data_IF_869849142904
#
_entry.id   IF_869849142904
#
_cell.length_a   1.000
_cell.length_b   1.000
_cell.length_c   1.000
_cell.angle_alpha   90.00
_cell.angle_beta   90.00
_cell.angle_gamma   90.00
#
_symmetry.space_group_name_H-M   'P 1'
#
loop_
_entity.id
_entity.type
_entity.pdbx_description
1 polymer ?
#
# COMPACT_ATOMS: atom_id res chain seq x y z
N UNK A 1 -33.00 -15.64 -27.58
CA UNK A 1 -32.75 -14.36 -26.93
C UNK A 1 -32.21 -14.14 -25.47
N UNK A 2 -32.05 -15.68 -24.54
CA UNK A 2 -31.84 -15.74 -23.66
C UNK A 2 -30.29 -15.69 -22.74
N UNK A 3 -29.60 -16.24 -23.92
CA UNK A 3 -28.39 -16.85 -23.67
C UNK A 3 -27.11 -15.09 -23.38
N UNK A 4 -28.13 -14.51 -24.15
CA UNK A 4 -27.18 -13.14 -24.68
C UNK A 4 -27.48 -12.05 -23.12
N UNK A 5 -28.52 -12.07 -22.44
CA UNK A 5 -28.64 -11.67 -21.48
C UNK A 5 -27.74 -12.08 -19.87
N UNK A 6 -27.44 -13.55 -19.66
CA UNK A 6 -26.78 -14.11 -18.88
C UNK A 6 -25.34 -14.00 -18.79
N UNK A 7 -24.82 -13.46 -20.14
CA UNK A 7 -23.37 -12.74 -20.48
C UNK A 7 -23.30 -11.16 -20.37
N UNK A 8 -24.43 -10.53 -20.04
CA UNK A 8 -24.15 -9.05 -19.93
C UNK A 8 -24.28 -8.20 -21.05
N UNK A 9 -24.13 -9.06 -23.06
CA UNK A 9 -23.92 -8.64 -23.44
C UNK A 9 -25.32 -7.98 -24.41
N UNK A 10 -26.43 -7.59 -23.78
CA UNK A 10 -27.18 -7.25 -24.11
C UNK A 10 -28.23 -6.22 -23.15
N UNK A 11 -27.19 -5.88 -21.92
CA UNK A 11 -28.17 -5.11 -20.71
C UNK A 11 -27.85 -3.25 -20.68
N UNK A 12 -29.08 -2.67 -20.56
CA UNK A 12 -29.22 -1.52 -20.47
C UNK A 12 -27.78 -0.92 -20.06
N UNK A 13 -27.39 0.24 -20.69
CA UNK A 13 -25.89 1.30 -20.25
C UNK A 13 -26.05 1.40 -19.01
N UNK A 14 -26.88 1.74 -18.40
CA UNK A 14 -27.58 1.58 -16.51
C UNK A 14 -27.47 0.44 -15.85
N UNK A 15 -27.40 -0.66 -16.44
CA UNK A 15 -27.50 -1.49 -15.74
C UNK A 15 -26.14 -2.40 -15.66
N UNK A 16 -25.02 -2.03 -16.28
CA UNK A 16 -23.93 -2.61 -16.66
C UNK A 16 -22.94 -1.78 -15.76
N UNK A 17 -23.68 -0.38 -15.95
CA UNK A 17 -22.86 0.72 -14.74
C UNK A 17 -23.38 -0.12 -13.67
N UNK A 18 -24.69 -0.14 -13.20
CA UNK A 18 -24.81 -0.30 -11.88
C UNK A 18 -23.88 -1.55 -11.23
N UNK A 19 -23.61 -2.50 -12.39
CA UNK A 19 -23.19 -3.99 -11.85
C UNK A 19 -21.52 -3.46 -11.58
N UNK A 20 -20.90 -2.65 -12.53
CA UNK A 20 -19.93 -2.05 -12.58
C UNK A 20 -19.76 -1.31 -10.83
N UNK A 21 -20.90 -0.65 -10.45
CA UNK A 21 -20.51 0.22 -9.27
C UNK A 21 -20.88 -0.31 -8.01
N UNK A 22 -21.29 -1.55 -7.80
CA UNK A 22 -21.66 -2.70 -6.95
C UNK A 22 -19.82 -3.06 -6.95
N UNK A 23 -19.47 -3.48 -8.20
CA UNK A 23 -18.21 -4.26 -7.84
C UNK A 23 -17.05 -3.41 -7.59
N UNK A 24 -17.43 -2.14 -7.75
CA UNK A 24 -16.19 -0.86 -7.63
C UNK A 24 -16.06 -0.74 -5.59
N UNK A 25 -18.15 -1.51 -4.83
CA UNK A 25 -17.73 -0.99 -3.75
C UNK A 25 -17.28 -2.19 -2.58
N UNK A 26 -17.29 -3.53 -3.33
CA UNK A 26 -16.67 -4.51 -2.27
C UNK A 26 -15.06 -4.84 -2.74
N UNK A 27 -14.53 -3.76 -3.46
CA UNK A 27 -13.05 -3.82 -4.09
C UNK A 27 -12.47 -2.18 -3.06
N UNK A 28 -13.24 -1.15 -2.86
CA UNK A 28 -12.61 -0.26 -1.90
C UNK A 28 -12.63 -0.40 -0.19
N UNK A 29 -13.18 -1.29 -0.13
CA UNK A 29 -13.56 -2.29 1.36
C UNK A 29 -12.37 -2.69 0.99
N UNK A 30 -12.15 -3.62 0.29
CA UNK A 30 -10.59 -4.82 -0.08
C UNK A 30 -9.67 -3.18 0.44
N UNK A 31 -9.42 -2.38 -0.41
CA UNK A 31 -8.08 -1.55 -0.76
C UNK A 31 -7.94 -0.56 0.56
N UNK A 32 -9.58 -0.21 1.40
CA UNK A 32 -9.28 0.21 2.78
C UNK A 32 -9.03 -0.43 3.37
N UNK A 33 -8.83 -2.04 3.58
CA UNK A 33 -8.87 -2.48 4.91
C UNK A 33 -7.10 -3.10 4.48
N UNK A 34 -7.04 -3.42 3.21
CA UNK A 34 -5.45 -3.46 2.90
C UNK A 34 -4.25 -2.05 3.69
N UNK A 35 -5.08 -0.83 3.07
CA UNK A 35 -4.18 0.44 3.57
C UNK A 35 -4.63 0.29 5.10
N UNK A 36 -5.46 -0.09 5.86
CA UNK A 36 -5.60 -0.04 6.94
C UNK A 36 -4.28 -1.05 8.39
N UNK A 37 -4.09 -2.59 7.61
CA UNK A 37 -2.82 -3.10 7.81
C UNK A 37 -1.78 -2.52 7.38
N UNK A 38 -1.49 -1.79 6.14
CA UNK A 38 -0.33 -1.19 6.02
C UNK A 38 -0.04 -0.15 6.77
N UNK A 39 -1.01 0.68 6.82
CA UNK A 39 -0.83 2.03 8.18
C UNK A 39 -0.33 0.90 9.59
N UNK A 40 -1.00 0.34 10.13
CA UNK A 40 -1.60 -0.21 11.51
C UNK A 40 0.08 -0.82 11.60
N UNK A 41 0.58 -1.41 10.78
CA UNK A 41 1.56 -2.29 10.71
C UNK A 41 3.15 -0.93 10.52
N UNK A 42 3.23 0.15 10.05
CA UNK A 42 3.88 0.62 9.99
C UNK A 42 3.59 1.56 11.48
N UNK A 43 3.02 2.36 12.28
CA UNK A 43 2.77 2.95 13.31
C UNK A 43 3.09 1.81 14.80
N UNK A 44 3.10 0.98 14.12
CA UNK A 44 3.17 -0.64 15.05
C UNK A 44 5.14 -0.52 15.15
N UNK A 45 5.57 -0.95 14.10
CA UNK A 45 7.29 -0.53 13.74
C UNK A 45 7.87 0.45 14.56
N UNK A 46 6.85 1.94 14.03
CA UNK A 46 7.20 3.07 14.91
C UNK A 46 7.97 2.98 15.89
N UNK A 47 6.03 2.81 16.73
CA UNK A 47 6.37 2.44 18.34
C UNK A 47 7.84 1.54 18.87
N UNK A 48 7.67 0.48 18.52
CA UNK A 48 8.84 -0.39 18.50
C UNK A 48 10.09 -0.09 18.46
N UNK A 49 10.11 0.85 17.49
CA UNK A 49 12.10 1.24 17.54
C UNK A 49 12.01 2.43 18.31
N UNK A 50 11.19 3.44 18.54
CA UNK A 50 11.11 4.46 18.79
C UNK A 50 11.28 4.39 20.61
N UNK A 51 10.59 3.23 21.39
CA UNK A 51 11.21 2.44 22.81
C UNK A 51 12.33 1.93 22.91
N UNK A 52 12.56 1.23 21.72
CA UNK A 52 13.95 0.42 21.80
C UNK A 52 15.39 1.71 21.66
N UNK A 53 14.58 2.89 21.03
CA UNK A 53 16.11 4.24 20.83
C UNK A 53 16.17 4.93 21.90
N UNK A 54 15.01 4.91 22.72
CA UNK A 54 14.53 5.70 24.31
C UNK A 54 15.47 5.51 25.05
N UNK A 55 15.48 3.77 25.22
CA UNK A 55 16.24 2.95 26.26
C UNK A 55 17.99 3.12 25.92
N UNK A 56 17.91 3.18 24.52
CA UNK A 56 19.64 3.15 23.90
C UNK A 56 20.35 4.63 24.77
N UNK A 57 19.40 5.37 24.28
CA UNK A 57 19.85 6.85 24.92
C UNK A 57 19.89 6.92 26.43
N UNK A 58 19.26 6.57 27.15
CA UNK A 58 19.00 6.04 28.51
C UNK A 58 20.44 5.41 29.36
N UNK A 59 20.83 4.40 28.31
CA UNK A 59 22.65 3.19 28.44
C UNK A 59 23.39 4.17 28.75
N UNK A 60 23.69 5.03 28.14
CA UNK A 60 24.73 6.04 27.69
C UNK A 60 26.18 5.51 28.74
N UNK A 61 27.03 5.35 27.75
CA UNK A 61 28.18 4.78 28.43
C UNK A 61 28.81 3.80 29.20
N UNK A 62 28.13 2.61 29.29
CA UNK A 62 28.33 1.38 30.46
C UNK A 62 29.12 0.28 29.71
N UNK A 63 30.17 -0.07 29.99
CA UNK A 63 31.23 -0.63 29.43
C UNK A 63 30.91 -2.43 28.61
N UNK A 64 31.56 -2.79 27.91
CA UNK A 64 31.33 -3.94 27.41
C UNK A 64 30.97 -4.72 27.58
N UNK A 65 29.65 -4.97 28.22
CA UNK A 65 29.02 -6.77 28.27
C UNK A 65 27.82 -6.41 27.59
N UNK A 66 27.67 -8.20 27.46
CA UNK A 66 26.10 -8.87 26.51
C UNK A 66 25.87 -8.73 27.27
N UNK A 67 24.54 -7.57 28.45
CA UNK A 67 23.49 -7.73 29.03
C UNK A 67 22.37 -7.43 28.21
N UNK A 68 21.55 -8.17 28.89
CA UNK A 68 20.58 -8.42 28.37
C UNK A 68 19.53 -7.29 28.72
N UNK A 69 19.45 -5.94 27.86
CA UNK A 69 18.42 -4.83 28.18
C UNK A 69 17.22 -5.14 28.66
N UNK A 70 16.77 -4.81 29.86
CA UNK A 70 15.22 -4.77 29.92
C UNK A 70 14.89 -3.62 29.92
N UNK A 71 14.06 -3.12 29.34
CA UNK A 71 12.78 -2.58 28.57
C UNK A 71 11.63 -2.39 29.19
N UNK A 72 11.63 -1.05 29.59
CA UNK A 72 9.73 -0.81 30.69
C UNK A 72 8.80 -0.32 29.16
N UNK A 73 8.29 -1.28 28.97
CA UNK A 73 6.92 -1.57 27.96
C UNK A 73 5.20 -0.94 28.56
N UNK A 74 5.35 -0.15 30.37
CA UNK A 74 4.12 0.11 31.01
C UNK A 74 3.61 1.08 30.35
N UNK A 75 2.08 1.29 30.19
CA UNK A 75 1.77 2.51 29.64
C UNK A 75 2.01 3.87 29.88
N UNK A 76 3.05 3.86 31.17
CA UNK A 76 2.99 5.20 32.10
C UNK A 76 4.54 5.61 31.11
N UNK A 77 5.84 4.76 30.97
CA UNK A 77 6.77 5.50 30.32
C UNK A 77 6.40 4.94 28.20
N UNK A 78 5.82 4.52 27.90
CA UNK A 78 5.82 4.26 26.76
C UNK A 78 4.22 5.77 25.91
N UNK A 79 3.55 6.32 26.90
CA UNK A 79 2.68 7.71 26.93
C UNK A 79 3.64 8.68 26.29
N UNK A 80 4.44 9.13 26.24
CA UNK A 80 4.83 9.94 25.84
C UNK A 80 5.84 9.83 24.52
N UNK A 81 5.37 8.92 23.90
CA UNK A 81 6.23 8.52 22.92
C UNK A 81 5.58 9.35 21.55
N UNK A 82 5.53 10.04 20.80
CA UNK A 82 5.13 10.55 19.19
C UNK A 82 4.22 9.81 18.76
N UNK A 83 4.39 8.29 18.72
CA UNK A 83 3.74 7.62 17.98
C UNK A 83 2.90 6.62 18.55
N UNK A 84 2.64 7.00 19.93
CA UNK A 84 1.38 6.43 20.87
C UNK A 84 0.11 6.80 20.46
N UNK A 85 -0.56 5.13 20.37
CA UNK A 85 -1.79 5.30 20.56
C UNK A 85 -2.45 4.13 21.46
N UNK A 86 -3.50 4.00 22.12
CA UNK A 86 -4.00 2.96 22.69
C UNK A 86 -4.17 2.03 22.12
N UNK A 87 -4.86 2.42 20.51
CA UNK A 87 -4.90 0.97 19.87
C UNK A 87 -3.37 0.74 19.15
N UNK A 88 -2.48 1.22 19.53
CA UNK A 88 -1.20 0.61 18.63
C UNK A 88 -0.49 0.49 20.08
N UNK A 89 -0.28 1.02 21.11
CA UNK A 89 0.15 0.22 22.06
C UNK A 89 -0.61 -1.13 22.55
N UNK A 90 -1.77 -1.40 22.57
CA UNK A 90 -2.69 -2.91 23.08
C UNK A 90 -2.31 -3.83 21.48
N UNK A 91 -2.20 -3.41 20.56
CA UNK A 91 -1.80 -4.74 19.40
C UNK A 91 -0.35 -4.92 19.27
N UNK A 92 0.77 -3.87 20.13
CA UNK A 92 2.27 -4.28 20.06
C UNK A 92 2.58 -5.32 21.42
N UNK A 93 1.74 -4.61 22.47
CA UNK A 93 1.83 -5.77 23.46
C UNK A 93 1.08 -7.17 23.43
N UNK A 94 0.24 -7.09 22.80
CA UNK A 94 -0.39 -8.66 21.98
C UNK A 94 0.88 -9.24 21.34
N UNK A 95 1.96 -8.77 20.45
CA UNK A 95 2.92 -9.51 19.76
C UNK A 95 4.20 -9.67 20.78
N UNK A 96 3.86 -9.08 21.78
CA UNK A 96 5.19 -8.89 23.05
C UNK A 96 4.60 -10.31 23.63
N UNK A 97 5.77 -11.12 24.70
CA UNK A 97 5.21 -12.22 25.50
C UNK A 97 4.71 -11.79 26.37
N UNK A 98 3.89 -12.74 27.32
CA UNK A 98 3.06 -12.45 28.29
C UNK A 98 4.01 -12.29 29.48
N UNK A 99 3.42 -10.86 29.88
CA UNK A 99 4.21 -9.82 31.06
C UNK A 99 3.69 -9.88 32.26
N UNK A 100 3.68 -9.89 33.19
CA UNK A 100 2.70 -9.03 34.41
C UNK A 100 3.06 -7.45 34.98
N UNK A 101 4.18 -7.28 34.16
CA UNK A 101 5.16 -5.97 35.05
C UNK A 101 5.44 -5.34 33.34
N UNK A 102 5.25 -5.87 32.56
CA UNK A 102 5.35 -5.04 31.04
C UNK A 102 6.94 -4.46 31.38
N UNK A 103 7.84 -5.16 31.39
CA UNK A 103 9.13 -5.70 31.23
C UNK A 103 8.87 -6.62 30.53
N UNK A 104 10.51 -6.32 29.57
CA UNK A 104 10.49 -7.01 28.23
C UNK A 104 12.35 -6.81 28.14
N UNK A 105 12.79 -8.12 27.02
CA UNK A 105 14.20 -8.06 27.16
C UNK A 105 14.02 -7.60 25.83
N UNK A 106 15.09 -6.40 25.21
CA UNK A 106 15.49 -6.22 24.03
C UNK A 106 15.25 -7.37 22.89
N UNK A 107 15.95 -8.28 23.19
CA UNK A 107 15.28 -9.70 22.36
C UNK A 107 13.81 -9.65 21.82
N UNK A 108 13.41 -9.65 22.53
CA UNK A 108 11.70 -9.64 22.63
C UNK A 108 11.08 -9.00 21.53
N UNK A 109 11.61 -7.01 21.50
CA UNK A 109 11.40 -6.37 20.40
C UNK A 109 11.89 -6.48 19.01
N UNK A 110 13.45 -6.98 19.14
CA UNK A 110 13.98 -7.51 18.01
C UNK A 110 12.94 -8.59 17.38
N UNK A 111 12.68 -9.35 17.87
CA UNK A 111 11.81 -10.59 17.36
C UNK A 111 10.67 -10.28 16.67
N UNK A 112 9.92 -9.00 17.60
CA UNK A 112 8.66 -8.72 17.31
C UNK A 112 9.21 -7.91 15.89
N UNK A 113 10.10 -6.58 15.81
CA UNK A 113 10.32 -5.83 14.42
C UNK A 113 10.72 -6.66 13.80
N UNK A 114 11.54 -7.93 13.65
CA UNK A 114 11.67 -8.70 12.66
C UNK A 114 10.63 -9.68 12.11
N UNK A 115 9.76 -10.09 12.62
CA UNK A 115 7.94 -10.43 12.51
C UNK A 115 7.54 -9.53 10.97
N UNK A 116 7.52 -7.93 11.99
CA UNK A 116 6.88 -6.79 11.80
C UNK A 116 7.56 -7.02 9.85
N UNK A 117 8.55 -6.37 9.74
CA UNK A 117 9.65 -6.06 9.14
C UNK A 117 9.68 -7.09 7.63
N UNK A 118 9.88 -8.20 8.07
CA UNK A 118 9.75 -9.53 7.94
C UNK A 118 8.30 -9.74 7.01
N UNK A 119 7.85 -9.61 7.45
CA UNK A 119 6.31 -10.04 6.48
C UNK A 119 5.79 -9.32 5.19
N UNK A 120 5.85 -10.12 4.26
CA UNK A 120 5.43 -9.71 3.51
C UNK A 120 4.03 -9.30 2.81
N UNK A 121 4.05 -8.15 2.84
CA UNK A 121 2.32 -7.70 2.40
C UNK A 121 2.56 -7.06 1.25
N UNK A 122 0.67 -7.73 1.30
CA UNK A 122 0.36 -7.48 -0.47
C UNK A 122 0.77 -6.09 -1.08
N UNK A 123 0.88 -6.06 -2.55
CA UNK A 123 0.97 -5.24 -3.09
C UNK A 123 -0.33 -5.29 -3.96
N UNK A 124 -0.34 -3.72 -4.30
CA UNK A 124 -1.86 -3.18 -5.49
C UNK A 124 -1.22 -2.78 -6.67
N UNK A 125 -1.59 -3.31 -7.62
CA UNK A 125 -1.37 -3.09 -8.91
C UNK A 125 -2.35 -2.50 -9.64
N UNK A 126 -2.81 -1.38 -10.25
CA UNK A 126 -3.84 -0.93 -10.94
C UNK A 126 -3.87 -0.79 -12.16
N UNK A 127 -4.68 -1.67 -13.07
CA UNK A 127 -4.46 -1.23 -14.82
C UNK A 127 -5.77 -0.30 -15.05
N UNK A 128 -4.99 -0.01 -16.34
CA UNK A 128 -5.77 1.25 -17.10
C UNK A 128 -6.31 0.22 -17.93
N UNK A 129 -7.60 0.15 -18.72
CA UNK A 129 -8.06 -0.41 -20.04
C UNK A 129 -8.32 0.96 -20.58
N UNK A 130 -8.08 1.24 -21.26
CA UNK A 130 -8.91 2.57 -22.31
C UNK A 130 -9.36 1.88 -23.81
N UNK A 131 -10.22 2.11 -24.48
CA UNK A 131 -10.62 1.96 -25.73
C UNK A 131 -10.21 3.60 -26.34
N UNK A 132 -9.70 3.19 -27.48
CA UNK A 132 -9.31 4.70 -28.05
C UNK A 132 -10.35 5.87 -28.45
N UNK A 133 -11.97 4.91 -28.54
CA UNK A 133 -12.70 5.78 -28.97
C UNK A 133 -13.93 6.50 -27.98
N UNK A 134 -13.71 5.68 -26.60
CA UNK A 134 -14.96 6.30 -25.45
C UNK A 134 -13.77 6.99 -24.48
N UNK A 135 -15.14 7.54 -23.72
CA UNK A 135 -14.01 9.17 -22.65
C UNK A 135 -14.07 8.22 -21.24
N UNK A 136 -14.03 6.74 -21.06
CA UNK A 136 -13.69 6.10 -19.88
C UNK A 136 -12.54 5.00 -19.96
N UNK A 137 -11.72 5.15 -18.70
CA UNK A 137 -11.33 3.96 -18.18
C UNK A 137 -11.77 2.95 -17.41
N UNK A 138 -11.72 1.84 -17.47
CA UNK A 138 -12.02 0.82 -16.84
C UNK A 138 -10.40 0.33 -15.62
N UNK A 139 -10.29 0.91 -14.25
CA UNK A 139 -9.51 0.52 -13.57
C UNK A 139 -9.33 -0.59 -12.84
N UNK A 140 -8.63 -1.55 -12.88
CA UNK A 140 -8.66 -3.14 -12.04
C UNK A 140 -7.09 -3.18 -11.10
N UNK A 141 -7.79 -3.86 -10.08
CA UNK A 141 -6.23 -4.13 -9.53
C UNK A 141 -5.78 -5.44 -9.48
N UNK A 142 -4.81 -5.92 -9.58
CA UNK A 142 -4.63 -7.73 -8.65
C UNK A 142 -3.55 -6.83 -7.30
N UNK A 143 -4.29 -7.62 -6.50
CA UNK A 143 -3.54 -7.93 -5.26
C UNK A 143 -3.19 -9.16 -5.50
N UNK A 144 -1.55 -9.46 -4.99
CA UNK A 144 -0.81 -10.49 -4.51
C UNK A 144 -0.47 -11.01 -2.96
N UNK A 145 -1.60 -11.98 -2.58
CA UNK A 145 -1.77 -12.42 -1.58
C UNK A 145 -0.93 -13.89 -1.69
N UNK A 146 0.02 -14.22 -1.13
CA UNK A 146 0.19 -15.91 -0.87
C UNK A 146 -0.39 -16.86 -2.57
N UNK A 147 0.12 -16.27 -3.66
CA UNK A 147 -0.18 -17.08 -4.77
C UNK A 147 -1.45 -16.70 -5.60
N UNK A 148 -2.42 -16.28 -4.60
CA UNK A 148 -3.63 -15.70 -5.58
C UNK A 148 -3.42 -14.19 -6.15
N UNK A 149 -4.08 -14.38 -7.72
CA UNK A 149 -4.07 -13.20 -8.25
C UNK A 149 -5.92 -12.86 -8.17
N UNK A 150 -6.07 -11.68 -7.42
CA UNK A 150 -7.23 -11.56 -7.43
C UNK A 150 -7.61 -9.87 -8.00
N UNK A 151 -8.55 -10.19 -9.79
CA UNK A 151 -8.87 -9.32 -10.45
C UNK A 151 -9.95 -8.43 -10.17
N UNK A 152 -10.19 -7.53 -9.98
CA UNK A 152 -11.04 -6.46 -9.60
C UNK A 152 -11.56 -5.84 -9.74
N UNK A 153 -12.49 -5.20 -10.71
CA UNK A 153 -12.89 -3.56 -11.45
C UNK A 153 -13.31 -2.41 -10.13
N UNK A 154 -11.85 -1.98 -9.95
CA UNK A 154 -11.96 -0.57 -9.35
C UNK A 154 -13.15 0.22 -9.79
N UNK A 155 -13.41 0.44 -11.45
CA UNK A 155 -14.78 1.07 -11.22
C UNK A 155 -14.33 1.69 -12.76
N UNK A 156 -14.95 2.33 -13.08
CA UNK A 156 -15.03 3.68 -14.14
C UNK A 156 -15.62 4.86 -13.48
N UNK A 157 -13.91 5.28 -14.08
CA UNK A 157 -13.60 6.89 -14.48
C UNK A 157 -14.11 7.70 -15.61
N UNK A 158 -14.94 8.35 -15.69
CA UNK A 158 -15.14 9.20 -16.99
C UNK A 158 -14.36 10.36 -17.12
N UNK A 159 -12.78 10.19 -17.40
CA UNK A 159 -11.91 10.48 -17.43
C UNK A 159 -10.74 9.84 -18.59
N UNK A 160 -10.60 10.33 -19.77
CA UNK A 160 -9.55 9.90 -20.74
C UNK A 160 -8.42 10.61 -20.40
N UNK A 161 -7.62 9.27 -20.14
CA UNK A 161 -5.84 9.22 -19.83
C UNK A 161 -5.28 9.75 -20.78
N UNK A 162 -5.58 10.35 -21.93
CA UNK A 162 -4.73 10.82 -23.47
C UNK A 162 -4.96 12.71 -22.93
N UNK A 163 -5.99 13.23 -21.92
CA UNK A 163 -6.00 14.24 -21.52
C UNK A 163 -4.79 14.76 -20.64
N UNK A 164 -4.35 15.83 -20.49
CA UNK A 164 -3.17 15.97 -19.37
C UNK A 164 -4.31 16.17 -18.30
N UNK A 165 -4.67 16.78 -18.22
CA UNK A 165 -5.83 16.78 -16.99
C UNK A 165 -6.60 16.08 -16.45
N UNK A 166 -6.95 15.42 -17.14
CA UNK A 166 -7.85 14.35 -16.72
C UNK A 166 -6.85 13.21 -16.21
N UNK A 167 -5.84 12.92 -17.27
CA UNK A 167 -4.66 12.14 -16.41
C UNK A 167 -4.30 12.26 -15.14
N UNK A 168 -4.15 13.67 -14.93
CA UNK A 168 -3.57 14.54 -13.49
C UNK A 168 -5.09 14.31 -12.41
N UNK A 169 -6.22 14.55 -12.69
CA UNK A 169 -7.28 13.89 -12.14
C UNK A 169 -7.37 12.53 -11.47
N UNK A 170 -7.17 11.50 -12.72
CA UNK A 170 -6.87 9.99 -12.49
C UNK A 170 -5.88 9.77 -11.12
N UNK A 171 -4.57 10.41 -11.49
CA UNK A 171 -3.12 10.04 -10.55
C UNK A 171 -3.97 10.52 -9.18
N UNK A 172 -4.77 11.94 -8.91
CA UNK A 172 -4.42 12.40 -7.38
C UNK A 172 -5.73 11.63 -6.76
N UNK A 173 -6.84 11.23 -7.59
CA UNK A 173 -8.17 9.90 -7.06
C UNK A 173 -7.25 8.84 -6.76
N UNK A 174 -6.38 8.08 -7.43
CA UNK A 174 -5.59 6.80 -6.84
C UNK A 174 -4.51 7.36 -5.89
N UNK A 175 -4.22 8.58 -5.39
CA UNK A 175 -2.93 8.84 -4.37
C UNK A 175 -3.80 8.92 -3.42
N UNK A 176 -5.04 9.40 -3.47
CA UNK A 176 -5.70 9.86 -2.69
C UNK A 176 -6.32 8.58 -1.54
N UNK A 177 -7.28 7.89 -2.49
CA UNK A 177 -8.45 6.61 -2.34
C UNK A 177 -7.08 5.55 -2.31
N UNK A 178 -6.24 5.22 -3.11
CA UNK A 178 -5.32 3.41 -3.28
C UNK A 178 -4.16 4.02 -2.35
N UNK A 179 -3.05 5.12 -2.17
CA UNK A 179 -1.91 4.73 -1.77
C UNK A 179 -1.98 5.03 -0.05
N UNK A 180 -1.24 3.95 1.10
CA UNK A 180 -1.06 3.90 2.10
C UNK A 180 -0.62 5.52 2.20
N UNK A 181 -0.72 6.20 2.94
CA UNK A 181 -0.23 7.30 3.90
C UNK A 181 -0.36 7.23 5.03
N UNK A 182 0.58 8.10 5.70
CA UNK A 182 0.63 8.12 7.30
C UNK A 182 0.48 9.99 7.17
N UNK A 183 0.32 10.71 8.47
CA UNK A 183 0.16 12.05 8.54
C UNK A 183 1.24 12.25 9.70
N UNK A 184 2.33 12.72 9.68
CA UNK A 184 2.75 12.98 10.75
C UNK A 184 3.02 14.51 11.21
N UNK A 185 2.91 15.36 12.22
CA UNK A 185 3.16 16.70 12.43
C UNK A 185 2.82 17.42 11.35
N UNK A 186 2.07 16.99 10.21
CA UNK A 186 1.61 18.25 9.22
C UNK A 186 1.86 17.20 7.62
N UNK A 187 2.91 16.21 7.59
CA UNK A 187 3.84 16.31 6.63
C UNK A 187 2.94 14.37 6.27
N UNK A 188 2.65 14.69 5.15
CA UNK A 188 1.93 13.22 4.79
C UNK A 188 3.42 12.55 4.13
N UNK A 189 3.17 11.46 4.52
CA UNK A 189 4.61 10.29 4.48
C UNK A 189 4.00 9.22 3.13
N UNK A 190 4.02 8.45 2.39
CA UNK A 190 3.92 7.67 1.57
C UNK A 190 4.63 6.33 2.02
N UNK A 191 3.60 5.38 2.76
CA UNK A 191 4.20 3.91 3.06
C UNK A 191 4.95 3.09 2.27
N UNK A 192 4.12 3.04 1.46
CA UNK A 192 3.90 2.14 0.07
C UNK A 192 3.55 2.50 -1.25
N UNK A 193 3.91 2.44 -2.02
CA UNK A 193 3.41 2.86 -3.17
C UNK A 193 3.07 1.74 -4.19
N UNK A 194 2.41 2.01 -5.10
CA UNK A 194 1.44 1.53 -5.81
C UNK A 194 1.76 1.40 -7.14
N UNK A 195 1.43 0.51 -7.98
CA UNK A 195 1.85 0.51 -9.16
C UNK A 195 0.70 1.21 -10.51
N UNK A 196 0.71 1.36 -10.86
CA UNK A 196 -0.16 1.71 -12.39
C UNK A 196 0.31 1.60 -13.92
N UNK A 197 -0.55 0.20 -13.99
CA UNK A 197 -0.13 0.08 -15.03
C UNK A 197 -1.05 0.31 -16.42
N UNK A 198 -0.07 0.48 -17.40
CA UNK A 198 -1.01 0.49 -18.74
C UNK A 198 -0.30 0.46 -19.83
N UNK A 199 -0.51 0.92 -21.18
CA UNK A 199 0.36 0.50 -22.34
C UNK A 199 1.30 1.66 -22.36
N UNK A 200 1.91 1.93 -23.29
CA UNK A 200 3.53 2.92 -23.61
C UNK A 200 3.10 4.39 -23.27
N UNK A 201 1.77 4.64 -23.75
CA UNK A 201 1.26 6.11 -24.12
C UNK A 201 0.45 6.32 -22.00
N UNK A 202 -0.03 5.88 -21.92
CA UNK A 202 -0.34 5.55 -20.51
C UNK A 202 0.61 5.99 -19.24
N UNK A 203 1.63 4.95 -19.54
CA UNK A 203 2.46 5.19 -18.97
C UNK A 203 3.20 6.21 -18.78
N UNK A 204 3.37 6.81 -20.51
CA UNK A 204 4.50 8.14 -20.28
C UNK A 204 3.85 9.40 -20.10
N UNK A 205 2.41 9.42 -20.31
CA UNK A 205 1.33 10.20 -19.69
C UNK A 205 1.37 10.68 -18.28
N UNK A 206 1.18 9.52 -17.37
CA UNK A 206 2.00 9.28 -16.08
C UNK A 206 2.84 9.81 -15.57
N UNK A 207 4.18 9.45 -16.14
CA UNK A 207 5.32 9.73 -15.48
C UNK A 207 5.39 11.42 -15.73
N UNK A 208 4.83 12.11 -16.99
CA UNK A 208 4.67 13.41 -17.71
C UNK A 208 4.14 14.14 -16.37
N UNK A 209 2.47 13.51 -15.98
CA UNK A 209 1.91 14.42 -14.72
C UNK A 209 2.85 14.17 -13.55
N UNK A 210 3.63 13.34 -12.97
CA UNK A 210 4.56 13.25 -12.04
C UNK A 210 5.47 14.60 -12.22
N UNK A 211 5.98 14.67 -13.17
CA UNK A 211 7.03 15.48 -13.53
C UNK A 211 6.54 16.82 -13.77
N UNK A 212 5.68 17.48 -14.12
CA UNK A 212 4.83 18.34 -13.63
C UNK A 212 4.58 18.79 -12.69
N UNK A 213 4.47 18.18 -11.39
CA UNK A 213 4.20 17.99 -10.54
C UNK A 213 5.34 17.97 -9.31
N UNK A 214 6.72 17.83 -9.96
CA UNK A 214 7.93 17.65 -9.25
C UNK A 214 8.17 19.09 -8.15
N UNK A 215 7.65 20.12 -8.52
CA UNK A 215 7.82 21.42 -7.69
C UNK A 215 7.23 21.44 -6.06
N UNK A 216 5.60 20.53 -5.96
CA UNK A 216 5.11 20.38 -5.35
C UNK A 216 5.39 20.19 -3.78
N UNK A 217 5.00 20.67 -2.43
CA UNK A 217 5.47 20.80 -1.53
C UNK A 217 5.74 19.26 -0.74
N UNK A 218 3.89 18.95 -0.91
CA UNK A 218 4.47 17.20 -0.23
C UNK A 218 4.43 16.12 -1.58
N UNK A 219 4.82 14.29 -0.79
CA UNK A 219 4.91 13.76 -1.09
C UNK A 219 3.75 13.27 -2.35
N UNK A 220 2.59 13.57 -1.81
CA UNK A 220 0.87 13.51 -2.20
C UNK A 220 0.53 14.39 -3.10
N UNK A 221 1.09 15.39 -3.11
CA UNK A 221 0.69 16.15 -4.84
C UNK A 221 1.86 16.43 -5.62
N UNK A 222 2.76 15.48 -5.51
CA UNK A 222 4.31 14.96 -6.14
C UNK A 222 4.06 14.18 -6.93
N UNK A 223 2.39 13.25 -6.17
CA UNK A 223 2.18 11.82 -6.91
C UNK A 223 3.13 10.78 -6.95
N UNK A 224 4.25 11.18 -5.72
CA UNK A 224 5.34 9.78 -5.78
C UNK A 224 4.69 8.73 -4.95
N UNK A 225 3.36 8.66 -4.52
CA UNK A 225 2.57 6.98 -3.93
C UNK A 225 2.67 6.57 -5.29
N UNK A 226 2.47 6.94 -6.76
CA UNK A 226 2.56 6.08 -8.05
C UNK A 226 3.27 5.69 -8.40
N UNK A 227 4.02 4.56 -9.45
CA UNK A 227 4.76 3.95 -9.96
C UNK A 227 3.97 3.69 -11.15
N UNK A 228 3.95 4.73 -12.12
CA UNK A 228 3.93 4.29 -13.77
C UNK A 228 4.90 2.97 -14.21
N UNK A 229 3.98 2.25 -14.91
CA UNK A 229 4.43 0.80 -15.47
C UNK A 229 3.78 0.29 -16.58
N UNK A 230 5.22 0.49 -17.83
CA UNK A 230 4.51 -0.17 -18.91
C UNK A 230 4.05 -1.79 -18.55
N UNK A 231 2.85 -2.38 -18.94
CA UNK A 231 2.34 -3.02 -19.12
C UNK A 231 1.69 -3.44 -20.57
N UNK A 232 2.71 -4.78 -20.86
CA UNK A 232 1.92 -5.31 -22.58
C UNK A 232 1.05 -6.05 -22.50
N UNK A 233 -0.20 -5.67 -22.16
CA UNK A 233 -1.46 -6.99 -21.93
C UNK A 233 -1.38 -7.41 -23.19
N UNK A 234 -1.28 -7.52 -24.27
CA UNK A 234 -1.34 -7.77 -26.26
C UNK A 234 -0.48 -9.07 -25.63
N UNK A 235 0.29 -9.08 -25.08
CA UNK A 235 1.66 -10.03 -24.55
C UNK A 235 0.95 -10.84 -23.27
N UNK A 236 0.73 -12.09 -23.42
CA UNK A 236 -0.20 -12.88 -22.51
C UNK A 236 1.25 -13.19 -21.26
N UNK A 237 2.33 -11.92 -20.72
CA UNK A 237 3.51 -12.26 -20.43
C UNK A 237 3.70 -10.91 -19.42
N UNK A 238 3.41 -10.50 -18.42
CA UNK A 238 3.22 -9.60 -17.90
C UNK A 238 3.67 -9.90 -16.19
N UNK A 239 4.73 -10.53 -15.82
CA UNK A 239 5.17 -10.49 -14.93
C UNK A 239 6.65 -10.19 -14.67
N UNK A 240 6.42 -8.85 -13.91
CA UNK A 240 8.36 -8.40 -14.06
C UNK A 240 8.87 -9.66 -13.25
N UNK A 241 9.81 -10.12 -14.05
CA UNK A 241 11.14 -11.01 -13.51
C UNK A 241 11.91 -9.95 -13.07
N UNK A 242 11.79 -9.52 -11.96
CA UNK A 242 12.84 -8.68 -10.82
C UNK A 242 13.24 -9.07 -9.73
N UNK A 243 12.40 -10.31 -9.15
CA UNK A 243 12.96 -10.81 -7.33
C UNK A 243 12.45 -12.49 -7.41
N UNK A 244 12.90 -12.99 -8.47
CA UNK A 244 13.46 -14.85 -8.24
C UNK A 244 14.58 -14.67 -8.48
N UNK A 245 15.71 -14.66 -7.89
CA UNK A 245 17.11 -14.91 -7.78
C UNK A 245 16.94 -16.61 -6.92
N UNK A 246 16.01 -17.49 -7.98
CA UNK A 246 16.45 -18.68 -7.39
C UNK A 246 15.96 -19.59 -8.55
N UNK A 247 16.75 -20.47 -9.77
CA UNK A 247 17.00 -21.45 -9.88
C UNK A 247 17.91 -21.23 -10.79
N UNK A 248 19.20 -21.38 -11.01
CA UNK A 248 20.25 -22.05 -11.97
C UNK A 248 20.15 -23.42 -12.57
N UNK A 249 20.86 -23.95 -13.37
CA UNK A 249 20.44 -24.82 -13.97
C UNK A 249 19.20 -24.97 -15.17
N UNK A 250 19.29 -25.83 -16.54
CA UNK A 250 20.16 -26.05 -16.96
C UNK A 250 20.41 -25.99 -18.46
N UNK A 251 21.78 -25.96 -19.42
CA UNK A 251 21.36 -25.94 -20.70
C UNK A 251 20.91 -27.08 -20.92
#
# INVERSE_FOLDING_TARGET
>A
MDCFNKLGLASHPNTVRNMQKKACVDFDKLATEWKDVVVTREEKIRLLEEVLNLHSESIGEIDNGMEVCTIDFSKGAVSNCPNFSEAVYISCKQMLPESAVDLYEDTDFFSALYTLKGEMLPKFRLHVYGHAEEPFISLWTTCHEDIAIVKCPLGLQFLNPNKAAEMAQILQDIQSKYVPTVTNGGETEVLQKVFFDGDQLTEERARNCQWANTLARTPTERLEGITPAFADWHLKKNVPRGMCKMCKHRQ
#
